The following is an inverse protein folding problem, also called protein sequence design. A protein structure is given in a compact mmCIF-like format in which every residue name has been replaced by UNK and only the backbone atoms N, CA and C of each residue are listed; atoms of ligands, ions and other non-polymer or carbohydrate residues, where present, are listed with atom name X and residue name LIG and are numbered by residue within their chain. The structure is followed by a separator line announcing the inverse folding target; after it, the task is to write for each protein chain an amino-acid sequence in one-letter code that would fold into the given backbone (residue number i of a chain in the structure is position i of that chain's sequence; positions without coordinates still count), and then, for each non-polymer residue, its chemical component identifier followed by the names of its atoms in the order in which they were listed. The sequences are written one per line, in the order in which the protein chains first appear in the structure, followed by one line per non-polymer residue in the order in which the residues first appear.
data_IF_291966334745
#
_entry.id   IF_291966334745
#
_cell.length_a   1.000
_cell.length_b   1.000
_cell.length_c   1.000
_cell.angle_alpha   90.00
_cell.angle_beta   90.00
_cell.angle_gamma   90.00
#
_symmetry.space_group_name_H-M   'P 1'
#
loop_
_entity.id
_entity.type
_entity.pdbx_description
1 polymer ?
#
# COMPACT_ATOMS: atom_id res chain seq x y z
N UNK A 1 -5.43 11.66 -5.31
CA UNK A 1 -5.41 11.53 -3.68
C UNK A 1 -7.16 10.97 -3.75
N UNK A 2 -8.34 11.35 -4.45
CA UNK A 2 -10.09 10.56 -4.19
C UNK A 2 -9.84 9.43 -4.48
N UNK A 3 -8.83 9.11 -5.20
CA UNK A 3 -9.02 7.83 -5.85
C UNK A 3 -8.62 6.23 -4.44
N UNK A 4 -8.24 6.68 -3.98
CA UNK A 4 -7.86 5.64 -2.78
C UNK A 4 -9.27 5.67 -1.93
N UNK A 5 -9.71 6.79 -1.56
CA UNK A 5 -10.52 6.34 -0.68
C UNK A 5 -12.05 5.91 -1.73
N UNK A 6 -11.97 6.15 -2.69
CA UNK A 6 -12.94 5.97 -3.89
C UNK A 6 -13.15 4.39 -4.17
N UNK A 7 -11.58 3.79 -3.80
CA UNK A 7 -10.54 2.49 -4.44
C UNK A 7 -11.40 1.56 -2.86
N UNK A 8 -11.12 2.23 -1.63
CA UNK A 8 -11.97 1.70 -0.86
C UNK A 8 -13.66 1.58 -0.36
N UNK A 9 -14.00 2.48 -1.05
CA UNK A 9 -15.53 2.46 -1.04
C UNK A 9 -16.14 1.48 -1.32
N UNK A 10 -15.57 1.08 -2.96
CA UNK A 10 -15.57 0.20 -4.16
C UNK A 10 -15.02 -1.53 -3.52
N UNK A 11 -14.29 -1.45 -2.76
CA UNK A 11 -14.04 -2.89 -2.55
C UNK A 11 -15.02 -2.82 -0.83
N UNK A 12 -15.69 -1.90 -0.36
CA UNK A 12 -16.66 -2.38 0.90
C UNK A 12 -17.86 -2.89 0.02
N UNK A 13 -17.94 -2.44 -1.36
CA UNK A 13 -19.48 -2.28 -2.24
C UNK A 13 -19.52 -3.72 -2.23
N UNK A 14 -18.65 -4.37 -3.55
CA UNK A 14 -18.14 -5.17 -4.35
C UNK A 14 -17.91 -6.74 -3.14
N UNK A 15 -17.33 -6.49 -1.23
CA UNK A 15 -17.23 -7.48 -0.73
C UNK A 15 -18.75 -7.35 0.35
N UNK A 16 -19.66 -6.38 -0.41
CA UNK A 16 -21.39 -6.99 -0.07
C UNK A 16 -21.78 -7.73 -0.86
N UNK A 17 -21.65 -7.30 -2.51
CA UNK A 17 -22.34 -7.38 -3.64
C UNK A 17 -22.03 -9.27 -3.76
N UNK A 18 -20.60 -9.32 -4.07
CA UNK A 18 -20.05 -10.67 -4.17
C UNK A 18 -21.06 -11.94 -3.57
N UNK A 19 -21.11 -11.63 -1.87
CA UNK A 19 -21.79 -12.98 -1.68
C UNK A 19 -22.91 -13.37 -1.36
N UNK A 20 -23.74 -12.31 -2.17
CA UNK A 20 -25.24 -11.70 -2.96
C UNK A 20 -25.38 -12.61 -3.83
N UNK A 21 -24.07 -12.42 -5.20
CA UNK A 21 -24.17 -13.00 -6.24
C UNK A 21 -23.90 -14.48 -6.44
N UNK A 22 -22.78 -14.95 -5.21
CA UNK A 22 -22.43 -16.39 -5.41
C UNK A 22 -23.34 -17.19 -4.62
N UNK A 23 -24.03 -16.53 -3.21
CA UNK A 23 -25.38 -17.40 -2.67
C UNK A 23 -26.79 -17.59 -3.78
N UNK A 24 -26.91 -16.38 -4.56
CA UNK A 24 -27.81 -16.55 -5.12
C UNK A 24 -27.81 -17.48 -6.82
N UNK A 25 -26.22 -17.45 -6.85
CA UNK A 25 -25.86 -18.54 -8.28
C UNK A 25 -26.10 -19.65 -7.58
N UNK A 26 -25.59 -20.37 -6.57
CA UNK A 26 -25.24 -21.73 -5.72
C UNK A 26 -27.17 -22.28 -5.74
N UNK A 27 -27.74 -21.47 -4.89
CA UNK A 27 -29.19 -21.63 -5.26
C UNK A 27 -29.89 -22.12 -6.21
N UNK A 28 -29.29 -21.25 -7.35
CA UNK A 28 -30.32 -21.31 -8.64
C UNK A 28 -29.71 -22.62 -9.62
N UNK A 29 -28.08 -22.77 -9.28
CA UNK A 29 -27.56 -24.18 -9.94
C UNK A 29 -27.92 -25.36 -9.35
N UNK A 30 -28.36 -25.16 -8.33
CA UNK A 30 -29.06 -26.48 -7.06
C UNK A 30 -30.64 -26.52 -7.20
N UNK A 31 -31.50 -25.69 -7.67
CA UNK A 31 -32.87 -25.60 -8.36
C UNK A 31 -33.13 -25.93 -9.61
N UNK A 32 -32.00 -25.84 -10.73
CA UNK A 32 -31.72 -26.08 -11.69
C UNK A 32 -31.56 -27.48 -11.81
N UNK A 33 -30.47 -28.30 -11.16
CA UNK A 33 -30.52 -29.23 -11.56
C UNK A 33 -31.94 -30.22 -10.75
N UNK A 34 -32.25 -29.92 -9.46
CA UNK A 34 -33.99 -30.26 -9.13
C UNK A 34 -35.01 -30.78 -10.17
N UNK A 35 -34.91 -29.67 -10.67
CA UNK A 35 -35.67 -29.19 -12.09
C UNK A 35 -35.50 -30.47 -13.28
N UNK A 36 -33.84 -30.50 -13.53
CA UNK A 36 -33.65 -31.17 -14.48
C UNK A 36 -34.22 -32.73 -13.52
N UNK A 37 -34.31 -33.25 -13.15
CA UNK A 37 -33.94 -34.30 -12.51
C UNK A 37 -35.87 -34.84 -12.61
N UNK A 38 -36.63 -33.75 -12.82
CA UNK A 38 -38.00 -34.01 -12.89
C UNK A 38 -38.69 -34.25 -14.43
N UNK A 39 -37.34 -34.09 -15.50
CA UNK A 39 -38.11 -34.37 -16.74
C UNK A 39 -37.30 -35.78 -16.96
N UNK A 40 -37.70 -36.23 -18.41
CA UNK A 40 -37.34 -37.17 -18.88
C UNK A 40 -35.82 -37.25 -19.04
N UNK A 41 -35.91 -36.39 -20.12
CA UNK A 41 -34.39 -36.13 -21.22
C UNK A 41 -34.03 -35.12 -19.73
N UNK A 42 -33.01 -34.64 -19.51
CA UNK A 42 -32.20 -33.68 -18.94
C UNK A 42 -31.68 -32.66 -19.91
N UNK A 43 -31.28 -33.15 -21.26
CA UNK A 43 -30.58 -32.35 -21.76
C UNK A 43 -31.45 -31.76 -22.95
N UNK A 44 -32.50 -31.92 -22.94
CA UNK A 44 -33.66 -30.88 -23.50
C UNK A 44 -33.41 -29.58 -23.24
N UNK A 45 -33.76 -28.64 -24.02
CA UNK A 45 -33.75 -26.99 -23.72
C UNK A 45 -35.04 -26.70 -23.29
N UNK A 46 -34.62 -26.66 -21.87
CA UNK A 46 -35.91 -26.31 -21.50
C UNK A 46 -35.69 -25.31 -20.22
N UNK A 47 -36.48 -24.92 -19.32
CA UNK A 47 -36.47 -24.13 -18.72
C UNK A 47 -35.55 -24.23 -17.33
N UNK A 48 -34.91 -25.73 -17.19
CA UNK A 48 -34.11 -26.25 -16.12
C UNK A 48 -32.83 -25.98 -16.87
N UNK A 49 -32.38 -25.78 -17.81
CA UNK A 49 -31.21 -25.29 -18.81
C UNK A 49 -31.19 -23.74 -18.50
N UNK A 50 -32.12 -22.91 -18.63
CA UNK A 50 -32.04 -21.70 -19.10
C UNK A 50 -31.60 -21.19 -17.39
N UNK A 51 -31.87 -22.13 -16.23
CA UNK A 51 -31.32 -21.37 -14.69
C UNK A 51 -30.45 -21.71 -14.74
N UNK A 52 -30.15 -23.36 -14.88
CA UNK A 52 -28.63 -23.56 -14.93
C UNK A 52 -27.61 -22.78 -15.88
N UNK A 53 -27.65 -22.40 -16.96
CA UNK A 53 -26.61 -20.98 -17.44
C UNK A 53 -26.78 -19.88 -16.80
N UNK A 54 -27.77 -19.26 -15.88
CA UNK A 54 -28.20 -18.30 -15.64
C UNK A 54 -27.41 -18.95 -14.33
N UNK A 55 -27.30 -19.22 -13.54
CA UNK A 55 -26.86 -19.80 -11.70
C UNK A 55 -25.03 -19.61 -12.15
N UNK A 56 -24.90 -20.71 -13.16
CA UNK A 56 -23.23 -20.73 -13.11
C UNK A 56 -22.78 -19.21 -14.15
N UNK A 57 -23.92 -18.12 -14.59
CA UNK A 57 -23.58 -17.08 -15.24
C UNK A 57 -23.01 -15.52 -13.82
N UNK A 58 -24.37 -16.26 -12.86
CA UNK A 58 -24.06 -15.27 -11.22
C UNK A 58 -22.93 -16.26 -10.62
N UNK A 59 -22.55 -17.70 -10.38
CA UNK A 59 -21.40 -17.16 -9.64
C UNK A 59 -19.97 -17.05 -10.33
N UNK A 60 -19.87 -16.77 -12.01
CA UNK A 60 -19.10 -16.30 -12.60
C UNK A 60 -18.91 -14.98 -12.26
N UNK A 61 -19.95 -14.07 -12.22
CA UNK A 61 -20.04 -12.95 -11.79
C UNK A 61 -19.47 -12.46 -10.27
N UNK A 62 -19.59 -13.56 -9.50
CA UNK A 62 -19.23 -13.73 -7.92
C UNK A 62 -17.52 -14.08 -8.41
N UNK A 63 -17.11 -14.66 -8.38
CA UNK A 63 -15.81 -14.52 -9.03
C UNK A 63 -14.81 -13.67 -9.18
N UNK A 64 -15.99 -12.54 -10.02
CA UNK A 64 -15.11 -11.55 -10.73
C UNK A 64 -15.07 -10.51 -10.10
N UNK A 65 -16.49 -10.20 -8.91
CA UNK A 65 -16.73 -9.05 -7.69
C UNK A 65 -15.65 -9.26 -6.36
N UNK A 66 -15.15 -10.75 -6.38
CA UNK A 66 -14.17 -11.08 -5.35
C UNK A 66 -12.82 -10.22 -5.60
N UNK A 67 -12.56 -9.41 -4.24
CA UNK A 67 -11.75 -8.92 -4.50
C UNK A 67 -10.45 -9.00 -3.22
N UNK A 68 -9.44 -9.35 -3.13
CA UNK A 68 -8.58 -9.27 -1.79
C UNK A 68 -8.19 -8.23 -1.17
N UNK A 69 -8.92 -7.83 -0.11
CA UNK A 69 -8.39 -6.78 0.88
C UNK A 69 -7.10 -6.46 1.15
N UNK A 70 -6.33 -7.61 0.79
CA UNK A 70 -5.08 -7.78 1.67
C UNK A 70 -4.12 -7.19 0.19
N UNK A 71 -4.54 -6.90 -0.83
CA UNK A 71 -3.78 -6.42 -1.89
C UNK A 71 -4.00 -4.80 -1.47
N UNK A 72 -5.20 -4.66 -1.73
CA UNK A 72 -5.49 -3.38 -1.20
C UNK A 72 -4.82 -2.44 -0.54
N UNK A 73 -4.73 -3.47 0.86
CA UNK A 73 -4.27 -2.49 1.87
C UNK A 73 -2.40 -2.88 1.82
N UNK A 74 -1.59 -3.87 0.91
CA UNK A 74 -0.91 -3.90 0.30
C UNK A 74 -0.11 -3.11 -0.66
N UNK A 75 -0.70 -2.09 -1.32
CA UNK A 75 -0.97 -1.10 -2.38
C UNK A 75 -0.93 0.37 -1.90
N UNK A 76 -1.46 0.29 -0.41
CA UNK A 76 -1.60 1.73 0.34
C UNK A 76 -0.47 1.69 1.36
N UNK A 77 0.11 0.71 1.78
CA UNK A 77 0.86 0.68 3.08
C UNK A 77 -0.02 0.15 4.61
N UNK A 78 -0.60 -0.27 4.61
CA UNK A 78 -2.47 -0.39 5.23
C UNK A 78 -2.51 -2.17 5.62
N UNK A 79 -0.79 -2.86 5.60
CA UNK A 79 -1.50 -4.26 5.83
C UNK A 79 -1.67 -4.48 7.43
N UNK A 80 -1.15 -3.42 8.08
CA UNK A 80 -1.26 -3.68 9.80
C UNK A 80 -2.63 -3.74 10.39
N UNK A 81 -3.90 -3.18 9.46
CA UNK A 81 -4.71 -2.66 9.79
C UNK A 81 -5.58 -4.03 9.54
N UNK A 82 -5.01 -4.73 8.66
CA UNK A 82 -5.11 -6.31 8.96
C UNK A 82 -5.60 -7.16 9.71
N UNK A 83 -4.90 -6.87 11.00
CA UNK A 83 -4.66 -7.89 12.19
C UNK A 83 -5.73 -7.36 12.87
N UNK A 84 -7.52 -6.29 12.47
CA UNK A 84 -8.19 -6.32 13.10
C UNK A 84 -9.13 -6.93 12.85
N UNK A 85 -10.10 -8.10 13.53
CA UNK A 85 -10.75 -9.19 13.27
C UNK A 85 -11.90 -8.18 12.45
N UNK A 86 -12.95 -7.43 13.25
CA UNK A 86 -13.98 -6.55 12.93
C UNK A 86 -14.17 -5.88 11.46
N UNK A 87 -14.41 -6.15 10.83
CA UNK A 87 -14.50 -6.17 9.34
C UNK A 87 -15.35 -4.09 9.32
N UNK A 88 -16.19 -4.09 10.40
CA UNK A 88 -16.67 -2.54 10.65
C UNK A 88 -15.74 -1.79 10.77
N UNK A 89 -14.81 -1.96 11.84
CA UNK A 89 -13.97 -1.76 12.36
C UNK A 89 -12.97 -0.70 11.16
N UNK A 90 -12.11 -2.27 10.82
CA UNK A 90 -10.82 -2.55 10.32
C UNK A 90 -11.28 -1.77 8.85
N UNK A 91 -12.54 -0.85 8.54
CA UNK A 91 -13.03 -0.09 7.24
C UNK A 91 -12.83 1.29 7.90
N UNK A 92 -13.19 1.36 8.89
CA UNK A 92 -13.11 2.49 9.96
C UNK A 92 -11.96 3.51 10.37
N UNK A 93 -10.86 2.36 10.40
CA UNK A 93 -9.70 2.45 10.56
C UNK A 93 -8.69 2.79 9.29
N UNK A 94 -9.11 1.88 8.27
CA UNK A 94 -8.82 2.73 6.62
C UNK A 94 -9.21 3.79 6.36
N UNK A 95 -10.37 4.57 6.65
CA UNK A 95 -10.97 5.84 6.59
C UNK A 95 -10.32 6.59 7.24
N UNK A 96 -9.99 6.92 8.53
CA UNK A 96 -9.40 7.47 9.71
C UNK A 96 -8.25 7.80 8.49
N UNK A 97 -6.67 6.55 8.62
CA UNK A 97 -5.64 6.81 7.95
C UNK A 97 -5.50 7.37 6.96
N UNK A 98 -6.29 7.09 5.73
CA UNK A 98 -6.82 7.79 4.58
C UNK A 98 -7.20 9.08 4.76
N UNK A 99 -7.76 9.63 5.91
CA UNK A 99 -7.99 10.86 6.15
C UNK A 99 -7.05 11.37 6.85
N UNK A 100 -5.98 10.86 7.59
CA UNK A 100 -5.03 11.71 8.08
C UNK A 100 -4.07 11.93 6.84
N UNK A 101 -3.48 10.82 6.31
CA UNK A 101 -2.77 11.16 5.41
C UNK A 101 -3.51 12.22 4.18
N UNK A 102 -4.19 12.19 4.25
CA UNK A 102 -5.24 13.35 3.47
C UNK A 102 -4.46 14.91 4.22
N UNK A 103 -4.98 14.86 5.56
CA UNK A 103 -4.76 16.03 6.33
C UNK A 103 -3.29 16.09 6.10
N UNK A 104 -2.72 15.47 6.66
CA UNK A 104 -0.92 15.34 6.55
C UNK A 104 0.05 16.17 5.37
N UNK A 105 -0.68 15.77 3.99
CA UNK A 105 -0.68 15.98 2.76
C UNK A 105 -1.23 17.75 2.40
N UNK A 106 -2.49 18.13 3.32
CA UNK A 106 -2.70 19.00 2.83
C UNK A 106 -2.47 20.50 3.88
N UNK A 107 -1.85 20.16 4.74
CA UNK A 107 -1.00 20.36 6.11
C UNK A 107 0.72 20.58 5.43
N UNK A 108 0.69 21.15 4.51
CA UNK A 108 2.54 20.99 4.37
C UNK A 108 2.72 22.05 4.95
N UNK A 109 3.03 21.79 6.26
CA UNK A 109 3.77 22.37 7.43
C UNK A 109 5.45 22.24 7.03
N UNK A 110 5.51 22.53 6.38
CA UNK A 110 6.90 22.66 6.02
C UNK A 110 7.69 22.58 7.61
N UNK A 111 8.32 21.20 7.46
CA UNK A 111 9.05 20.76 8.62
C UNK A 111 9.94 21.79 9.40
N UNK A 112 10.84 23.05 8.09
CA UNK A 112 11.63 23.60 9.06
C UNK A 112 10.77 24.70 9.87
N UNK A 113 9.31 24.80 9.55
CA UNK A 113 8.45 25.66 9.82
C UNK A 113 7.90 25.07 11.21
N UNK A 114 8.06 23.92 11.54
CA UNK A 114 7.53 23.70 13.19
C UNK A 114 8.43 23.59 14.03
N UNK A 115 10.21 23.49 13.94
CA UNK A 115 11.80 23.74 14.68
C UNK A 115 11.31 24.91 15.45
N UNK A 116 10.31 26.33 15.21
CA UNK A 116 10.33 26.89 15.97
C UNK A 116 9.64 27.47 17.24
N UNK A 117 8.80 26.11 17.11
CA UNK A 117 7.34 25.98 17.61
C UNK A 117 7.86 25.38 19.22
N UNK A 118 8.84 24.37 19.18
CA UNK A 118 9.32 23.25 20.51
C UNK A 118 9.73 24.71 21.27
N UNK A 119 8.74 24.95 22.51
CA UNK A 119 8.95 25.29 23.72
C UNK A 119 10.51 25.05 24.56
N UNK A 120 11.40 24.31 24.18
CA UNK A 120 13.07 24.54 24.50
C UNK A 120 13.81 24.64 23.17
N UNK A 121 13.25 24.83 22.29
CA UNK A 121 14.17 25.23 21.28
C UNK A 121 14.87 24.16 20.47
N UNK A 122 15.61 24.69 19.29
CA UNK A 122 17.09 24.00 19.17
C UNK A 122 17.45 23.84 20.37
N UNK A 123 18.00 22.65 20.83
CA UNK A 123 19.36 22.88 21.44
C UNK A 123 21.06 23.69 20.82
N UNK A 124 20.85 24.57 21.28
CA UNK A 124 22.39 25.14 20.25
C UNK A 124 23.88 24.40 20.36
N UNK A 125 23.37 23.51 21.54
CA UNK A 125 24.51 22.74 21.77
C UNK A 125 25.30 23.52 22.40
N UNK A 126 26.24 22.94 23.99
CA UNK A 126 26.81 23.69 24.95
C UNK A 126 28.38 23.98 24.02
N UNK A 127 28.22 25.15 23.87
CA UNK A 127 29.68 25.62 22.91
C UNK A 127 30.70 26.12 24.66
N UNK A 128 30.49 24.69 25.16
CA UNK A 128 31.57 25.16 26.30
C UNK A 128 33.45 25.21 25.61
N UNK A 129 33.53 25.47 24.37
CA UNK A 129 34.79 25.86 23.99
C UNK A 129 35.55 26.79 24.55
N UNK A 130 36.43 26.68 25.70
CA UNK A 130 37.66 27.84 25.93
C UNK A 130 37.71 28.70 24.87
N UNK A 131 37.38 29.87 24.69
CA UNK A 131 38.38 30.67 23.59
C UNK A 131 39.91 30.44 23.36
N UNK A 132 39.61 30.35 22.06
CA UNK A 132 41.12 29.77 21.65
C UNK A 132 41.44 28.36 21.09
N UNK A 133 40.47 27.41 21.40
CA UNK A 133 40.38 26.09 20.37
C UNK A 133 39.73 25.64 19.49
N UNK A 134 40.00 25.20 18.38
CA UNK A 134 39.05 24.89 17.13
C UNK A 134 38.52 23.79 17.55
N UNK A 135 37.14 23.43 17.77
CA UNK A 135 36.30 22.11 17.73
C UNK A 135 37.08 21.00 16.94
N UNK A 136 38.10 20.09 17.37
CA UNK A 136 37.94 18.68 16.34
C UNK A 136 36.83 18.41 15.98
N UNK A 137 36.63 17.60 14.74
CA UNK A 137 35.88 16.95 13.89
C UNK A 137 35.70 16.08 14.87
N UNK A 138 34.51 15.54 15.97
CA UNK A 138 34.05 14.52 15.95
C UNK A 138 33.63 13.65 15.27
N UNK A 139 34.18 12.27 14.97
CA UNK A 139 33.51 11.20 13.84
C UNK A 139 32.47 10.34 14.68
N UNK A 140 31.35 10.72 14.02
CA UNK A 140 30.13 9.42 14.95
C UNK A 140 30.27 8.47 14.58
N UNK A 141 31.29 7.72 13.59
CA UNK A 141 31.65 6.37 13.74
C UNK A 141 32.88 6.35 14.84
N UNK A 142 33.46 6.68 14.57
CA UNK A 142 34.68 6.44 15.65
C UNK A 142 33.88 6.10 17.38
N UNK A 143 33.41 7.29 17.61
CA UNK A 143 32.52 7.80 18.66
C UNK A 143 32.02 6.64 18.77
N UNK A 144 31.05 6.16 18.23
CA UNK A 144 29.97 5.14 18.23
C UNK A 144 30.18 3.64 18.61
N UNK A 145 31.70 3.67 18.33
CA UNK A 145 32.24 2.08 18.52
C UNK A 145 32.49 2.16 20.00
N UNK A 146 32.69 3.01 20.57
CA UNK A 146 32.66 3.21 22.27
C UNK A 146 31.90 2.62 22.86
N UNK A 147 30.43 2.54 22.77
CA UNK A 147 29.28 2.41 23.07
C UNK A 147 28.74 1.11 22.72
N UNK A 148 29.29 0.30 21.97
CA UNK A 148 28.83 -0.86 21.33
C UNK A 148 29.04 -2.03 22.48
N UNK A 149 27.99 -2.94 22.72
CA UNK A 149 28.03 -3.88 23.77
C UNK A 149 27.75 -2.90 24.85
N UNK A 150 27.53 -1.85 25.32
CA UNK A 150 27.14 -1.57 26.17
C UNK A 150 25.29 -0.79 26.55
N UNK A 151 25.14 -1.40 25.19
CA UNK A 151 23.27 -1.74 25.40
C UNK A 151 22.98 -3.17 25.95
N UNK A 152 21.92 -3.18 26.84
CA UNK A 152 21.12 -4.28 27.45
C UNK A 152 20.61 -5.27 26.52
N UNK A 153 20.06 -6.24 26.62
CA UNK A 153 18.98 -6.92 26.08
C UNK A 153 17.84 -6.27 25.82
N UNK A 154 17.51 -6.14 24.72
CA UNK A 154 16.05 -5.42 24.51
C UNK A 154 14.86 -6.06 25.27
N UNK A 155 14.44 -5.09 26.06
CA UNK A 155 13.15 -5.23 26.75
C UNK A 155 11.73 -5.84 26.27
N UNK A 156 10.60 -6.42 26.61
CA UNK A 156 9.70 -7.04 25.95
C UNK A 156 9.24 -6.42 24.37
N UNK A 157 9.00 -5.02 25.15
CA UNK A 157 8.63 -4.11 24.03
C UNK A 157 9.43 -3.63 23.41
N UNK A 158 10.17 -3.50 23.14
CA UNK A 158 11.25 -3.10 22.15
C UNK A 158 11.87 -4.66 21.23
N UNK A 159 11.70 -5.48 21.85
CA UNK A 159 11.80 -7.17 21.11
C UNK A 159 10.28 -6.96 19.74
N UNK A 160 9.65 -6.92 20.51
CA UNK A 160 7.90 -6.24 20.11
C UNK A 160 8.15 -5.36 18.45
N UNK A 161 8.57 -4.23 18.45
CA UNK A 161 9.19 -3.19 18.18
C UNK A 161 10.39 -3.56 16.92
N UNK A 162 11.42 -4.32 17.20
CA UNK A 162 12.51 -4.98 16.34
C UNK A 162 11.94 -5.88 15.55
N UNK A 163 11.16 -6.68 16.12
CA UNK A 163 10.04 -7.38 15.15
C UNK A 163 8.95 -7.08 14.05
N UNK A 164 8.68 -6.19 14.32
CA UNK A 164 7.53 -5.07 13.81
C UNK A 164 8.13 -4.99 12.26
N UNK A 165 9.43 -4.47 13.06
CA UNK A 165 10.43 -3.46 11.97
C UNK A 165 10.82 -4.01 11.18
N UNK A 166 11.34 -5.59 11.24
CA UNK A 166 11.78 -6.52 10.54
C UNK A 166 10.68 -7.23 9.64
N UNK A 167 9.61 -7.55 10.27
CA UNK A 167 8.50 -7.38 9.39
C UNK A 167 8.13 -6.27 8.29
N UNK A 168 7.87 -4.94 8.63
CA UNK A 168 7.62 -3.75 7.53
C UNK A 168 8.89 -4.06 6.31
N UNK A 169 10.46 -4.30 7.02
CA UNK A 169 11.48 -3.91 6.34
C UNK A 169 11.16 -5.59 5.46
N UNK A 170 11.11 -6.39 5.54
CA UNK A 170 10.66 -7.33 4.30
C UNK A 170 9.42 -7.07 3.47
N UNK A 171 8.16 -6.52 4.17
CA UNK A 171 7.18 -6.38 3.26
C UNK A 171 7.80 -5.56 2.38
N UNK A 172 8.09 -4.13 2.68
CA UNK A 172 8.65 -2.88 2.16
C UNK A 172 9.91 -3.56 1.00
N UNK A 173 10.76 -4.30 0.82
CA UNK A 173 11.50 -4.87 0.03
C UNK A 173 11.20 -5.85 -0.82
N UNK A 174 9.77 -6.63 -0.73
CA UNK A 174 8.81 -7.10 -1.60
C UNK A 174 8.22 -6.13 -2.85
N UNK A 175 7.64 -5.05 -1.70
CA UNK A 175 6.98 -4.13 -2.41
C UNK A 175 7.99 -3.13 -3.57
N UNK A 176 8.91 -3.18 -3.17
CA UNK A 176 10.08 -2.74 -3.89
C UNK A 176 10.68 -3.52 -5.43
N UNK A 177 10.48 -4.88 -5.37
CA UNK A 177 10.66 -5.66 -6.05
C UNK A 177 9.62 -5.79 -6.92
N UNK A 178 8.64 -5.84 -6.80
CA UNK A 178 7.06 -5.81 -7.92
C UNK A 178 7.23 -4.44 -7.95
N UNK A 179 7.89 -3.13 -7.69
CA UNK A 179 7.28 -2.29 -8.44
C UNK A 179 8.37 -1.92 -9.53
N UNK A 180 9.73 -2.35 -9.09
CA UNK A 180 10.75 -2.30 -10.21
C UNK A 180 10.67 -3.31 -10.88
N UNK A 181 10.01 -4.50 -10.72
CA UNK A 181 9.83 -5.49 -12.13
C UNK A 181 8.85 -4.95 -13.11
N UNK A 182 7.97 -3.98 -12.26
CA UNK A 182 6.44 -3.70 -13.24
C UNK A 182 6.63 -2.64 -14.14
N UNK A 183 8.17 -1.33 -13.28
CA UNK A 183 8.53 -0.39 -14.03
C UNK A 183 8.56 -0.30 -15.99
N UNK A 184 7.89 -0.17 -16.85
CA UNK A 184 8.16 0.34 -18.15
C UNK A 184 9.09 0.75 -18.62
N UNK A 185 10.11 1.72 -17.93
CA UNK A 185 11.59 1.77 -18.35
C UNK A 185 12.41 0.45 -17.80
N UNK A 186 12.29 0.07 -17.04
CA UNK A 186 13.01 -1.10 -16.88
C UNK A 186 13.01 -2.11 -17.93
N UNK A 187 11.74 -2.60 -18.22
CA UNK A 187 11.13 -3.54 -19.48
C UNK A 187 11.72 -3.33 -20.55
N UNK A 188 11.58 -1.41 -20.73
CA UNK A 188 11.87 -1.43 -22.60
C UNK A 188 13.84 -1.57 -22.32
N UNK A 189 14.26 -0.94 -21.40
CA UNK A 189 15.78 -1.29 -21.75
C UNK A 189 16.25 -2.63 -21.57
N UNK A 190 15.15 -3.58 -20.99
CA UNK A 190 15.39 -4.92 -21.11
C UNK A 190 16.53 -5.00 -19.64
N UNK A 191 16.25 -4.38 -18.37
CA UNK A 191 17.13 -4.64 -17.33
C UNK A 191 16.40 -5.44 -16.42
N UNK A 192 17.63 -5.80 -15.11
CA UNK A 192 16.40 -6.35 -14.33
C UNK A 192 16.18 -5.48 -12.84
N UNK A 193 16.99 -4.48 -12.54
CA UNK A 193 17.11 -4.00 -11.85
C UNK A 193 17.87 -1.99 -12.22
N UNK A 194 16.92 -0.99 -11.38
CA UNK A 194 17.27 -0.09 -11.23
C UNK A 194 18.20 0.60 -11.38
N UNK A 195 19.38 -0.10 -10.44
CA UNK A 195 20.59 0.20 -10.42
C UNK A 195 21.04 0.64 -11.67
N UNK A 196 20.97 -0.53 -12.51
CA UNK A 196 21.69 -1.35 -13.44
C UNK A 196 21.21 -0.09 -14.95
N UNK A 197 19.50 0.24 -14.60
CA UNK A 197 19.36 1.57 -15.60
C UNK A 197 19.54 2.73 -15.50
N UNK A 198 20.12 3.02 -14.06
CA UNK A 198 20.95 4.40 -13.55
C UNK A 198 22.79 4.31 -14.39
N UNK A 199 23.18 3.02 -14.74
CA UNK A 199 24.48 2.96 -15.32
C UNK A 199 24.15 2.80 -16.69
N UNK A 200 23.07 3.03 -17.08
CA UNK A 200 22.75 3.36 -18.79
C UNK A 200 22.63 4.62 -19.65
N UNK A 201 22.98 5.04 -20.29
CA UNK A 201 22.09 6.20 -20.97
C UNK A 201 20.98 6.42 -21.12
N UNK A 202 20.08 5.44 -20.34
CA UNK A 202 19.10 6.48 -20.42
C UNK A 202 18.25 7.23 -20.04
N UNK A 203 19.02 7.82 -18.76
CA UNK A 203 18.47 9.15 -18.16
C UNK A 203 18.97 10.22 -18.94
N UNK A 204 19.93 9.98 -19.73
CA UNK A 204 20.93 10.98 -21.11
C UNK A 204 19.86 11.30 -21.83
N UNK A 205 19.54 10.09 -22.42
CA UNK A 205 18.23 10.14 -23.70
C UNK A 205 17.03 10.09 -23.49
N UNK A 206 16.28 10.17 -22.29
CA UNK A 206 15.36 10.85 -22.25
C UNK A 206 14.88 11.26 -21.38
N UNK A 207 16.29 12.43 -21.26
CA UNK A 207 16.10 13.89 -20.30
C UNK A 207 14.79 15.08 -21.29
N UNK A 208 13.48 14.90 -20.51
CA UNK A 208 13.14 16.03 -20.89
C UNK A 208 13.49 17.73 -20.50
N UNK A 209 13.06 18.03 -21.31
CA UNK A 209 13.76 19.60 -20.64
C UNK A 209 12.35 20.21 -20.48
N UNK A 210 12.16 20.38 -18.87
CA UNK A 210 10.93 21.07 -18.03
C UNK A 210 10.30 19.69 -17.29
N UNK A 211 11.14 18.26 -17.39
CA UNK A 211 10.25 17.47 -16.70
C UNK A 211 9.47 17.85 -14.96
N UNK A 212 10.80 18.57 -14.93
CA UNK A 212 10.10 19.27 -13.08
C UNK A 212 9.10 19.89 -13.17
N UNK A 213 8.94 21.03 -14.22
CA UNK A 213 8.17 22.05 -14.36
C UNK A 213 6.70 21.17 -14.97
N UNK A 214 6.38 20.11 -14.95
CA UNK A 214 5.32 19.47 -16.25
C UNK A 214 4.94 18.36 -15.00
N UNK A 215 6.21 17.83 -13.48
CA UNK A 215 5.36 17.23 -12.81
C UNK A 215 4.91 18.22 -11.99
N UNK A 216 5.76 19.29 -11.24
CA UNK A 216 5.15 20.25 -10.10
C UNK A 216 3.38 20.66 -10.90
N UNK A 217 3.12 21.25 -11.41
CA UNK A 217 2.50 21.95 -12.39
C UNK A 217 1.61 21.28 -13.15
N UNK A 218 0.98 20.10 -12.17
CA UNK A 218 0.72 19.12 -13.32
C UNK A 218 -1.26 19.62 -13.28
N UNK A 219 -1.30 20.22 -12.00
CA UNK A 219 -2.98 20.68 -11.21
C UNK A 219 -3.10 22.00 -11.91
N UNK A 220 -2.02 22.32 -13.04
CA UNK A 220 -2.50 23.80 -13.69
C UNK A 220 -3.05 23.51 -15.09
N UNK A 221 -2.94 22.22 -15.46
CA UNK A 221 -3.52 22.74 -17.15
C UNK A 221 -5.13 21.29 -17.42
N UNK A 222 -5.48 21.57 -16.32
CA UNK A 222 -6.54 21.16 -16.46
C UNK A 222 -8.23 21.86 -16.14
N UNK A 223 -8.04 23.12 -16.73
CA UNK A 223 -9.49 24.29 -16.72
C UNK A 223 -9.60 24.47 -17.71
#
# INVERSE_FOLDING_TARGET
MHASVRELMRLKLRSRIYSVFLALGIIAVTFAIILGMRVDDPLVIGTHMYVLVGGISFVFIGMILHQNEEVFAQKYDMTHILDIDDKEERYNAYLEHLSEWIAADMEDVNPTMTRGSDPQGPDWGKTDFKLGHEPGRRDAIVEGEKYSGMEGDLTSGEKMVEMANKDYAKMAQKRWEIAEANDPDIIEYGVERLGDLVRTDYFEKNAEDGAFTKVANKDSEHN
#
